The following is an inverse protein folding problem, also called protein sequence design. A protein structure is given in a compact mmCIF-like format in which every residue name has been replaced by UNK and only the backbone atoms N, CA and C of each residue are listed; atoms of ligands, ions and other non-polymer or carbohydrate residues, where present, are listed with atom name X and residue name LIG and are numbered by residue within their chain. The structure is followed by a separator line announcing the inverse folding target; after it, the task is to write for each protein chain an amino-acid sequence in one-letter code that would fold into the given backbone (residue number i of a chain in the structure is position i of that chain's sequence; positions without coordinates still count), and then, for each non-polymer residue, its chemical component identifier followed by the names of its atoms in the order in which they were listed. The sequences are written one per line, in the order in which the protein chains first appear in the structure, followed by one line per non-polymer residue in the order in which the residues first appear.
data_IF_536562874848
#
_entry.id   IF_536562874848
#
_cell.length_a   1.000
_cell.length_b   1.000
_cell.length_c   1.000
_cell.angle_alpha   90.00
_cell.angle_beta   90.00
_cell.angle_gamma   90.00
#
_symmetry.space_group_name_H-M   'P 1'
#
loop_
_entity.id
_entity.type
_entity.pdbx_description
1 polymer ?
#
# COMPACT_ATOMS: atom_id res chain seq x y z
N UNK A 1 -14.23 -4.24 0.91
CA UNK A 1 -12.71 -4.70 0.87
C UNK A 1 -11.97 -4.00 -0.37
N UNK A 2 -10.96 -3.93 -0.41
CA UNK A 2 -9.96 -3.23 -1.44
C UNK A 2 -9.04 -3.92 -2.52
N UNK A 3 -9.61 -3.93 -3.69
CA UNK A 3 -8.66 -4.43 -4.74
C UNK A 3 -7.43 -3.47 -4.68
N UNK A 4 -6.28 -3.79 -5.20
CA UNK A 4 -5.01 -3.09 -5.96
C UNK A 4 -4.16 -3.82 -6.64
N UNK A 5 -4.14 -3.07 -7.94
CA UNK A 5 -3.84 -3.48 -9.11
C UNK A 5 -2.27 -2.46 -9.36
N UNK A 6 -1.41 -3.20 -9.49
CA UNK A 6 -0.38 -2.55 -9.03
C UNK A 6 0.19 -2.92 -10.97
N UNK A 7 -0.51 -4.20 -11.24
CA UNK A 7 0.07 -4.74 -12.75
C UNK A 7 -0.82 -5.32 -13.47
N UNK A 8 -0.51 -5.79 -14.37
CA UNK A 8 -1.73 -7.47 -14.97
C UNK A 8 -1.60 -8.51 -14.04
N UNK A 9 -0.60 -8.93 -13.74
CA UNK A 9 -0.14 -10.47 -12.61
C UNK A 9 0.17 -9.91 -11.38
N UNK A 10 -0.20 -8.46 -11.01
CA UNK A 10 0.07 -8.05 -9.46
C UNK A 10 -0.95 -7.38 -9.13
N UNK A 11 -1.76 -8.11 -7.88
CA UNK A 11 -2.53 -7.44 -7.36
C UNK A 11 -2.82 -8.04 -5.83
N UNK A 12 -3.27 -7.20 -4.94
CA UNK A 12 -3.56 -7.50 -3.79
C UNK A 12 -4.76 -7.00 -3.22
N UNK A 13 -5.07 -8.05 -2.01
CA UNK A 13 -6.68 -7.49 -1.53
C UNK A 13 -6.53 -6.83 0.02
N UNK A 14 -7.01 -5.83 0.00
CA UNK A 14 -6.70 -4.82 1.31
C UNK A 14 -7.79 -4.35 2.00
N UNK A 15 -8.04 -4.56 3.41
CA UNK A 15 -9.33 -3.82 3.87
C UNK A 15 -8.76 -2.58 3.81
N UNK A 16 -10.00 -1.49 3.59
CA UNK A 16 -10.03 -0.21 4.12
C UNK A 16 -9.08 0.27 5.34
N UNK A 17 -9.35 0.06 5.83
CA UNK A 17 -9.23 -0.16 7.72
C UNK A 17 -7.64 -0.08 7.66
N UNK A 18 -7.43 -1.43 7.05
CA UNK A 18 -5.77 -1.88 6.97
C UNK A 18 -4.94 -1.07 6.05
N UNK A 19 -5.64 -0.63 5.05
CA UNK A 19 -4.83 0.62 4.33
C UNK A 19 -4.95 1.70 4.61
N UNK A 20 -5.70 2.16 4.95
CA UNK A 20 -5.91 3.52 6.07
C UNK A 20 -4.87 3.37 7.55
N UNK A 21 -4.35 2.29 7.91
CA UNK A 21 -3.55 1.81 9.06
C UNK A 21 -2.09 2.29 8.31
N UNK A 22 -1.57 1.68 7.43
CA UNK A 22 -0.75 1.30 6.82
C UNK A 22 0.05 2.58 6.33
N UNK A 23 -1.00 3.35 5.21
CA UNK A 23 -0.87 4.15 5.06
C UNK A 23 -0.56 6.02 6.17
N UNK A 24 -0.97 5.73 7.73
CA UNK A 24 -0.96 6.13 8.37
C UNK A 24 0.67 5.74 9.22
N UNK A 25 0.92 5.02 8.94
CA UNK A 25 2.88 4.82 8.95
C UNK A 25 3.41 5.31 8.06
N UNK A 26 2.86 6.24 7.33
CA UNK A 26 3.89 6.79 6.29
C UNK A 26 4.77 7.66 6.54
N UNK A 27 6.04 8.04 6.76
CA UNK A 27 6.53 9.35 7.00
C UNK A 27 6.17 10.62 5.86
N UNK A 28 6.03 11.56 6.51
CA UNK A 28 5.11 12.73 5.64
C UNK A 28 5.97 13.41 4.94
N UNK A 29 7.96 12.65 4.64
CA UNK A 29 8.60 13.28 3.92
C UNK A 29 8.78 12.34 2.28
N UNK A 30 8.14 11.23 2.90
CA UNK A 30 7.49 10.32 1.83
C UNK A 30 6.28 10.43 0.81
N UNK A 31 5.40 11.19 1.51
CA UNK A 31 4.65 11.46 1.15
C UNK A 31 3.44 12.04 2.27
N UNK A 32 2.18 13.01 1.79
CA UNK A 32 1.46 14.00 2.47
C UNK A 32 0.29 12.96 2.64
N UNK A 33 -0.23 13.63 3.53
CA UNK A 33 -1.56 12.70 3.57
C UNK A 33 -2.83 12.52 2.84
N UNK A 34 -2.73 14.23 3.07
CA UNK A 34 -3.83 14.61 1.81
C UNK A 34 -3.68 13.65 0.68
N UNK A 35 -2.42 13.83 -0.31
CA UNK A 35 -2.23 12.94 -1.04
C UNK A 35 -2.46 11.78 -1.80
N UNK A 36 -2.83 10.98 -0.20
CA UNK A 36 -3.28 9.65 -0.03
C UNK A 36 -4.75 9.49 -0.66
N UNK A 37 -5.19 9.98 0.51
CA UNK A 37 -6.67 10.50 0.42
C UNK A 37 -7.43 10.67 -0.84
N UNK A 38 -6.61 11.61 -1.68
CA UNK A 38 -6.87 11.89 -2.89
C UNK A 38 -6.90 10.32 -3.65
N UNK A 39 -5.95 9.98 -3.79
CA UNK A 39 -5.81 8.84 -4.79
C UNK A 39 -6.77 7.73 -4.20
N UNK A 40 -6.63 7.44 -3.01
CA UNK A 40 -7.68 6.18 -2.39
C UNK A 40 -9.48 6.64 -2.74
N UNK A 41 -9.71 7.80 -2.50
CA UNK A 41 -11.32 7.90 -2.89
C UNK A 41 -11.83 7.22 -3.51
N UNK A 42 -11.42 7.10 -4.92
CA UNK A 42 -12.53 6.38 -6.31
C UNK A 42 -12.11 5.27 -5.91
N UNK A 43 -11.12 4.46 -5.45
CA UNK A 43 -10.57 2.81 -5.18
C UNK A 43 -11.74 2.73 -3.85
N UNK A 44 -11.91 3.49 -3.02
CA UNK A 44 -12.63 3.20 -1.79
C UNK A 44 -14.05 3.05 -1.83
N UNK A 45 -14.53 3.85 -2.84
CA UNK A 45 -15.73 3.77 -3.57
C UNK A 45 -16.29 2.57 -4.20
N UNK A 46 -15.13 2.49 -5.01
CA UNK A 46 -15.49 1.07 -5.97
C UNK A 46 -14.89 -0.23 -5.45
N UNK A 47 -13.78 -0.56 -4.59
CA UNK A 47 -13.98 -1.09 -3.70
C UNK A 47 -12.47 -1.91 -4.60
N UNK A 48 -11.90 -1.35 -5.31
CA UNK A 48 -10.56 -1.22 -6.39
C UNK A 48 -10.16 -0.09 -7.09
N UNK A 49 -8.42 -0.20 -6.82
CA UNK A 49 -7.62 0.56 -6.97
C UNK A 49 -6.55 0.16 -8.23
N UNK A 50 -6.94 0.95 -9.19
CA UNK A 50 -6.09 0.52 -10.40
C UNK A 50 -5.02 1.27 -10.45
N UNK A 51 -3.66 1.11 -10.05
CA UNK A 51 -2.35 2.41 -9.85
C UNK A 51 -1.82 2.49 -11.34
N UNK A 52 -2.35 1.89 -12.44
CA UNK A 52 -2.41 1.86 -13.50
C UNK A 52 -2.70 3.16 -14.33
N UNK A 53 -4.17 3.72 -13.60
CA UNK A 53 -5.02 4.52 -14.13
C UNK A 53 -4.48 6.14 -13.29
N UNK A 54 -3.46 6.04 -12.80
CA UNK A 54 -3.05 7.43 -12.16
C UNK A 54 -2.65 7.88 -13.31
N UNK A 55 -3.00 9.39 -13.17
CA UNK A 55 -2.50 9.87 -15.05
C UNK A 55 -1.43 10.52 -14.48
N UNK A 56 -0.77 10.75 -13.56
CA UNK A 56 0.17 11.45 -12.96
C UNK A 56 1.03 10.42 -12.80
N UNK A 57 2.44 9.70 -13.33
CA UNK A 57 3.40 8.93 -13.37
C UNK A 57 3.72 8.89 -11.85
N UNK A 58 4.45 10.11 -11.87
CA UNK A 58 5.32 10.44 -10.60
C UNK A 58 4.46 10.37 -9.27
N UNK A 59 3.14 10.59 -8.79
CA UNK A 59 1.96 10.50 -8.18
C UNK A 59 1.82 8.86 -7.95
N UNK A 60 2.02 8.15 -8.82
CA UNK A 60 2.25 6.63 -9.05
C UNK A 60 2.76 5.87 -8.62
N UNK A 61 4.05 6.62 -8.78
CA UNK A 61 5.61 6.26 -8.09
C UNK A 61 5.76 6.43 -6.64
N UNK A 62 5.14 7.72 -6.40
CA UNK A 62 5.28 8.01 -4.98
C UNK A 62 4.29 7.53 -3.81
N UNK A 63 3.20 6.27 -4.64
CA UNK A 63 1.89 6.01 -4.09
C UNK A 63 2.47 4.23 -3.59
N UNK A 64 3.14 3.79 -4.52
CA UNK A 64 3.46 2.31 -4.47
C UNK A 64 5.05 2.43 -3.56
N UNK A 65 5.86 3.55 -3.40
CA UNK A 65 6.73 3.54 -2.87
C UNK A 65 6.39 4.20 -1.66
N UNK A 66 4.99 4.62 -0.96
CA UNK A 66 4.67 4.81 0.30
C UNK A 66 4.05 3.61 0.74
N UNK A 67 3.25 2.99 -0.38
CA UNK A 67 2.81 1.51 0.11
C UNK A 67 3.63 0.74 0.93
N UNK A 68 5.00 0.50 0.10
CA UNK A 68 6.18 -0.75 0.76
C UNK A 68 6.26 0.34 2.00
N UNK A 69 6.87 1.64 2.13
CA UNK A 69 7.02 2.08 3.73
C UNK A 69 6.40 1.65 4.59
N UNK A 70 4.63 2.10 4.22
CA UNK A 70 3.94 2.10 5.35
C UNK A 70 3.37 0.18 5.44
N UNK A 71 3.84 -0.42 4.65
CA UNK A 71 3.68 -1.77 5.13
C UNK A 71 4.39 -2.91 5.87
N UNK A 72 5.68 -2.09 5.41
CA UNK A 72 7.59 -2.25 6.63
C UNK A 72 7.32 -1.91 7.67
N UNK A 73 6.25 -0.54 8.01
CA UNK A 73 6.61 -0.32 9.07
C UNK A 73 5.40 -0.73 9.85
N UNK A 74 4.33 -1.32 9.21
CA UNK A 74 3.15 -2.17 9.85
C UNK A 74 3.35 -3.94 10.37
N UNK A 75 4.59 -4.39 9.64
CA UNK A 75 5.01 -5.50 9.73
C UNK A 75 5.50 -5.34 11.03
N UNK A 76 6.57 -4.64 11.11
CA UNK A 76 7.39 -4.24 11.91
C UNK A 76 6.71 -3.83 13.93
N UNK A 77 5.76 -3.04 13.56
CA UNK A 77 4.98 -2.72 14.28
C UNK A 77 3.93 -3.47 15.25
N UNK A 78 3.24 -5.22 14.05
CA UNK A 78 2.71 -5.92 14.67
C UNK A 78 3.74 -7.17 15.30
N UNK A 79 4.94 -7.04 14.65
CA UNK A 79 6.12 -8.29 15.37
C UNK A 79 6.43 -7.84 16.61
N UNK A 80 6.28 -6.41 17.10
CA UNK A 80 6.86 -5.93 18.27
C UNK A 80 5.77 -6.16 19.19
N UNK A 81 4.41 -6.35 18.91
CA UNK A 81 3.47 -6.63 20.02
C UNK A 81 3.82 -8.27 20.78
N UNK A 82 2.92 -8.27 22.32
CA UNK A 82 2.76 -9.31 22.60
C UNK A 82 1.99 -9.56 23.10
N UNK A 83 1.11 -10.34 23.08
CA UNK A 83 2.15 -11.70 21.36
C UNK A 83 1.75 -10.94 20.35
N UNK A 84 2.09 -11.32 19.82
CA UNK A 84 2.27 -10.92 18.03
C UNK A 84 0.92 -11.97 17.55
N UNK A 85 0.31 -10.83 16.39
CA UNK A 85 -0.65 -11.89 16.05
C UNK A 85 -0.25 -12.37 14.36
N UNK A 86 0.38 -13.70 14.39
CA UNK A 86 0.62 -14.50 13.48
C UNK A 86 0.18 -14.17 12.24
N UNK A 87 -1.46 -14.06 12.04
CA UNK A 87 -1.79 -13.67 10.58
C UNK A 87 -1.66 -12.31 10.48
N UNK A 88 -1.90 -11.41 11.42
CA UNK A 88 -1.10 -9.98 10.67
C UNK A 88 -0.42 -10.11 10.37
N UNK A 89 0.59 -10.92 10.87
CA UNK A 89 2.51 -10.71 10.85
C UNK A 89 2.17 -11.14 9.06
N UNK A 90 1.65 -12.83 8.80
CA UNK A 90 1.29 -13.29 7.45
C UNK A 90 1.26 -12.22 6.49
N UNK A 91 -0.05 -11.44 6.82
CA UNK A 91 -0.70 -10.99 5.88
C UNK A 91 0.31 -9.65 5.25
N UNK A 92 0.80 -9.19 6.43
CA UNK A 92 2.43 -7.72 6.14
C UNK A 92 2.82 -8.15 5.67
N UNK A 93 3.64 -9.70 5.87
CA UNK A 93 4.89 -10.06 4.94
C UNK A 93 4.42 -10.36 3.59
N UNK A 94 3.18 -10.92 3.52
CA UNK A 94 2.74 -11.08 2.02
C UNK A 94 2.30 -10.02 1.61
N UNK A 95 1.87 -8.97 2.14
CA UNK A 95 1.90 -7.22 0.98
C UNK A 95 3.06 -6.76 1.04
N UNK A 96 4.00 -6.57 2.29
CA UNK A 96 4.99 -6.10 2.01
C UNK A 96 6.20 -6.93 0.29
N UNK A 97 6.11 -8.26 0.16
CA UNK A 97 6.65 -8.75 -0.86
C UNK A 97 5.88 -8.30 -2.42
N UNK A 98 4.40 -7.90 -2.19
CA UNK A 98 3.85 -7.85 -3.79
C UNK A 98 4.27 -6.42 -3.60
N UNK A 99 4.04 -5.39 -2.74
CA UNK A 99 4.59 -3.75 -3.00
C UNK A 99 6.01 -3.77 -3.52
N UNK A 100 6.83 -4.58 -2.84
CA UNK A 100 8.47 -4.75 -3.09
C UNK A 100 8.37 -5.21 -4.74
N UNK A 101 7.41 -5.76 -4.98
CA UNK A 101 7.57 -6.60 -6.60
C UNK A 101 7.68 -5.39 -7.62
N UNK A 102 6.06 -4.69 -6.78
CA UNK A 102 5.59 -3.59 -7.61
C UNK A 102 6.97 -2.34 -7.92
N UNK A 103 7.53 -1.91 -6.72
CA UNK A 103 8.23 -0.83 -6.72
C UNK A 103 9.89 -0.78 -7.72
N UNK A 104 9.55 -2.44 -8.06
CA UNK A 104 10.65 -2.67 -9.23
C UNK A 104 9.75 -3.02 -10.47
N UNK A 105 9.04 -2.49 -10.91
CA UNK A 105 8.51 -2.43 -12.04
C UNK A 105 8.59 -1.48 -12.78
N UNK A 106 9.18 -1.72 -14.42
CA UNK A 106 9.80 -0.15 -15.15
C UNK A 106 9.12 1.02 -14.99
N UNK A 107 7.80 0.99 -14.95
CA UNK A 107 6.70 2.13 -14.73
C UNK A 107 6.90 2.63 -13.56
N UNK A 108 7.39 2.26 -12.22
CA UNK A 108 8.02 2.74 -11.24
C UNK A 108 9.16 3.23 -11.06
N UNK A 109 9.92 2.96 -11.67
CA UNK A 109 11.37 3.18 -11.63
C UNK A 109 11.68 4.39 -12.20
#
# INVERSE_FOLDING_TARGET
MLAVLFDDDLEWWIQGRVLSHVMGLVPADVAAVDEFDEWLSPGRAMGYLDIRKIENPEAAKRFVRALSVGAHSALEETQEQEPADEEMVEFYRGLCQTVDKAVRLPRFL
#
